data_IF_323626281232
#
_entry.id   IF_323626281232
#
_cell.length_a   1.000
_cell.length_b   1.000
_cell.length_c   1.000
_cell.angle_alpha   90.00
_cell.angle_beta   90.00
_cell.angle_gamma   90.00
#
_symmetry.space_group_name_H-M   'P 1'
#
loop_
_entity.id
_entity.type
_entity.pdbx_description
1 polymer ?
#
# COMPACT_ATOMS: atom_id res chain seq x y z
N UNK A 1 -57.02 -41.46 -4.28
CA UNK A 1 -57.30 -40.22 -4.31
C UNK A 1 -55.84 -39.21 -4.62
N UNK A 2 -55.69 -39.52 -6.15
CA UNK A 2 -53.71 -38.85 -6.68
C UNK A 2 -54.21 -37.29 -6.45
N UNK A 3 -53.11 -36.98 -5.65
CA UNK A 3 -52.41 -35.53 -5.69
C UNK A 3 -51.61 -35.90 -6.50
N UNK A 4 -51.74 -34.99 -8.04
CA UNK A 4 -50.52 -34.74 -8.88
C UNK A 4 -49.61 -33.50 -8.10
N UNK A 5 -48.39 -33.78 -8.22
CA UNK A 5 -47.83 -32.46 -7.51
C UNK A 5 -47.16 -32.02 -9.11
N UNK A 6 -47.61 -30.27 -8.75
CA UNK A 6 -47.29 -29.70 -9.98
C UNK A 6 -45.78 -29.32 -9.31
N UNK A 7 -45.04 -29.22 -10.75
CA UNK A 7 -43.53 -29.14 -11.25
C UNK A 7 -43.48 -27.27 -10.45
N UNK A 8 -42.14 -26.77 -10.32
CA UNK A 8 -42.14 -25.45 -10.27
C UNK A 8 -40.88 -25.08 -11.17
N UNK A 9 -41.38 -24.45 -12.61
CA UNK A 9 -40.88 -24.11 -13.15
C UNK A 9 -39.78 -22.90 -12.82
N UNK A 10 -38.79 -23.75 -13.18
CA UNK A 10 -37.52 -22.62 -13.00
C UNK A 10 -37.59 -21.44 -13.84
N UNK A 11 -37.89 -20.42 -13.11
CA UNK A 11 -37.59 -18.83 -14.15
C UNK A 11 -36.00 -18.17 -13.88
N UNK A 12 -35.36 -19.20 -15.35
CA UNK A 12 -34.14 -18.54 -15.60
C UNK A 12 -34.41 -17.13 -15.60
N UNK A 13 -33.55 -16.15 -14.88
CA UNK A 13 -33.24 -14.82 -14.78
C UNK A 13 -31.96 -14.80 -15.65
N UNK A 14 -32.33 -14.22 -17.06
CA UNK A 14 -30.71 -14.70 -18.17
C UNK A 14 -30.74 -12.75 -17.52
N UNK A 15 -29.61 -13.17 -16.36
CA UNK A 15 -28.49 -11.72 -16.34
C UNK A 15 -27.82 -11.17 -17.62
N UNK A 16 -28.21 -10.30 -18.08
CA UNK A 16 -27.74 -9.50 -19.25
C UNK A 16 -26.62 -8.99 -18.44
N UNK A 17 -24.87 -9.52 -19.16
CA UNK A 17 -23.86 -9.12 -18.57
C UNK A 17 -23.93 -7.80 -19.97
N UNK A 18 -23.75 -6.48 -18.84
CA UNK A 18 -23.27 -5.36 -19.34
C UNK A 18 -21.82 -5.40 -19.91
N UNK A 19 -21.42 -5.12 -21.48
CA UNK A 19 -20.53 -5.11 -21.81
C UNK A 19 -19.23 -4.69 -21.14
N UNK A 20 -18.33 -4.83 -19.91
CA UNK A 20 -17.46 -4.11 -19.75
C UNK A 20 -16.18 -3.99 -20.75
N UNK A 21 -16.42 -2.54 -21.12
CA UNK A 21 -15.11 -1.73 -21.50
C UNK A 21 -14.02 -2.14 -20.85
N UNK A 22 -13.11 -3.37 -21.10
CA UNK A 22 -11.81 -3.43 -20.71
C UNK A 22 -10.97 -2.37 -20.98
N UNK A 23 -10.80 -1.09 -20.44
CA UNK A 23 -9.49 0.33 -20.69
C UNK A 23 -8.57 -0.70 -20.86
N UNK A 24 -7.41 -0.36 -21.55
CA UNK A 24 -5.74 -0.82 -21.86
C UNK A 24 -5.57 0.12 -20.49
N UNK A 25 -4.79 -0.63 -19.65
CA UNK A 25 -4.06 -0.44 -18.69
C UNK A 25 -2.26 0.38 -19.14
N UNK A 26 -2.46 2.07 -19.13
CA UNK A 26 -0.58 2.09 -19.76
C UNK A 26 0.46 1.52 -18.73
N UNK A 27 1.15 0.67 -18.67
CA UNK A 27 2.15 0.90 -18.39
C UNK A 27 3.49 2.24 -17.99
N UNK A 28 3.15 2.50 -17.43
CA UNK A 28 4.58 4.22 -16.98
C UNK A 28 5.82 3.60 -17.13
N UNK A 29 6.02 2.28 -15.99
CA UNK A 29 7.66 1.95 -15.88
C UNK A 29 7.48 0.60 -15.35
N UNK A 30 8.10 -0.30 -15.76
CA UNK A 30 8.61 -1.62 -15.61
C UNK A 30 9.87 -1.96 -15.06
N UNK A 31 10.09 -2.60 -14.19
CA UNK A 31 11.69 -3.10 -14.41
C UNK A 31 11.54 -4.42 -13.32
N UNK A 32 11.97 -5.71 -14.41
CA UNK A 32 12.09 -6.98 -13.53
C UNK A 32 13.57 -6.90 -12.69
N UNK A 33 14.49 -6.06 -13.04
CA UNK A 33 15.74 -5.82 -12.44
C UNK A 33 16.99 -6.88 -13.16
N UNK A 34 16.88 -7.64 -14.31
CA UNK A 34 17.03 -8.36 -15.33
C UNK A 34 18.56 -7.85 -15.75
N UNK A 35 18.32 -6.67 -15.94
CA UNK A 35 19.68 -5.79 -17.19
C UNK A 35 20.87 -5.23 -16.22
N UNK A 36 20.34 -5.26 -14.85
CA UNK A 36 21.43 -4.43 -14.06
C UNK A 36 22.46 -5.29 -13.96
N UNK A 37 23.48 -5.12 -14.85
CA UNK A 37 23.94 -6.40 -14.31
C UNK A 37 25.26 -5.37 -14.07
N UNK A 38 25.40 -5.25 -12.50
CA UNK A 38 26.55 -4.22 -11.53
C UNK A 38 27.71 -5.01 -12.09
N UNK A 39 28.76 -4.11 -12.52
CA UNK A 39 30.45 -4.95 -12.62
C UNK A 39 30.33 -5.52 -11.30
N UNK A 40 30.75 -6.90 -11.32
CA UNK A 40 30.82 -7.83 -9.91
C UNK A 40 32.30 -6.47 -9.12
N UNK A 41 31.92 -5.76 -8.20
CA UNK A 41 32.63 -4.66 -7.05
C UNK A 41 34.03 -6.18 -7.01
N UNK A 42 35.25 -6.01 -7.91
CA UNK A 42 36.47 -7.24 -7.65
C UNK A 42 37.03 -7.05 -6.21
N UNK A 43 36.54 -6.81 -4.98
CA UNK A 43 36.94 -7.32 -3.65
C UNK A 43 35.59 -6.93 -3.31
N UNK A 44 34.90 -7.58 -1.82
CA UNK A 44 33.91 -7.90 -1.56
C UNK A 44 33.93 -7.00 -0.39
N UNK A 45 34.31 -5.57 -0.85
CA UNK A 45 34.04 -4.42 0.13
C UNK A 45 32.77 -3.15 -0.38
N UNK A 46 32.06 -3.47 0.51
CA UNK A 46 30.26 -2.94 0.77
C UNK A 46 30.75 -1.08 0.28
N UNK A 47 31.14 -1.10 -0.98
CA UNK A 47 31.05 0.54 -1.73
C UNK A 47 29.75 1.04 -2.15
N UNK A 48 28.90 1.86 -1.53
CA UNK A 48 28.00 2.49 -1.93
C UNK A 48 28.13 2.25 -3.45
N UNK A 49 27.33 1.45 -4.30
CA UNK A 49 27.33 0.93 -6.00
C UNK A 49 27.25 2.53 -6.08
N UNK A 50 27.52 2.50 -7.59
CA UNK A 50 27.05 3.26 -8.37
C UNK A 50 25.65 3.44 -8.90
N UNK A 51 25.08 4.71 -9.23
CA UNK A 51 23.95 4.88 -9.64
C UNK A 51 23.92 3.60 -10.54
N UNK A 52 22.34 2.84 -10.58
CA UNK A 52 21.47 1.67 -11.60
C UNK A 52 22.10 2.58 -12.91
N UNK A 53 22.53 1.54 -13.84
CA UNK A 53 22.51 2.22 -15.16
C UNK A 53 20.82 2.74 -16.04
N UNK A 54 19.76 2.26 -14.91
CA UNK A 54 18.77 2.17 -15.36
C UNK A 54 17.81 3.80 -14.13
N UNK A 55 18.55 4.16 -13.68
CA UNK A 55 17.94 5.63 -12.71
C UNK A 55 18.20 5.14 -11.37
N UNK A 56 18.03 4.16 -10.70
CA UNK A 56 17.77 3.46 -9.65
C UNK A 56 19.33 3.76 -8.37
N UNK A 57 19.24 5.14 -7.25
CA UNK A 57 19.68 5.42 -6.42
C UNK A 57 19.66 4.17 -5.25
N UNK A 58 21.01 4.25 -5.20
CA UNK A 58 20.88 4.13 -3.56
C UNK A 58 21.34 4.19 -2.56
N UNK A 59 20.69 3.92 -1.09
CA UNK A 59 20.18 5.18 -0.27
C UNK A 59 21.16 4.10 0.99
N UNK A 60 21.64 4.36 2.07
CA UNK A 60 22.40 3.82 3.26
C UNK A 60 21.86 5.27 4.04
N UNK A 61 21.32 4.92 5.40
CA UNK A 61 21.77 5.74 6.91
C UNK A 61 23.44 5.59 7.17
N UNK A 62 23.79 4.72 7.23
CA UNK A 62 25.29 3.97 8.05
C UNK A 62 26.11 3.38 6.89
N UNK A 63 27.26 4.03 6.27
CA UNK A 63 28.50 3.49 5.62
C UNK A 63 28.71 2.10 6.07
N UNK A 64 28.68 1.68 5.19
CA UNK A 64 29.15 0.12 5.12
C UNK A 64 28.21 -0.75 5.53
N UNK A 65 27.14 -0.77 6.14
CA UNK A 65 26.17 -1.31 7.25
C UNK A 65 25.64 -2.23 6.28
N UNK A 66 24.58 -1.08 5.03
CA UNK A 66 24.16 -2.39 3.91
C UNK A 66 24.93 -1.95 2.79
N UNK A 67 23.70 -2.98 1.78
CA UNK A 67 24.03 -3.09 -0.08
C UNK A 67 22.94 -3.09 -0.62
N UNK A 68 22.86 -3.15 -1.70
CA UNK A 68 22.38 -3.14 -2.93
C UNK A 68 22.67 -4.26 -3.91
N UNK A 69 22.30 -5.23 -4.30
CA UNK A 69 22.83 -6.07 -5.62
C UNK A 69 21.67 -6.12 -6.65
N UNK A 70 22.03 -5.81 -7.44
CA UNK A 70 20.80 -5.63 -9.02
C UNK A 70 21.42 -6.79 -9.59
N UNK A 71 20.25 -7.36 -10.31
CA UNK A 71 20.41 -8.58 -10.83
C UNK A 71 20.78 -9.69 -10.10
N UNK A 72 20.54 -9.87 -8.85
CA UNK A 72 21.02 -11.06 -7.65
C UNK A 72 20.05 -11.95 -8.40
N UNK A 73 20.77 -13.36 -8.63
CA UNK A 73 20.32 -14.58 -8.27
C UNK A 73 19.87 -15.29 -7.56
N UNK A 74 18.68 -15.20 -7.39
CA UNK A 74 18.18 -15.54 -5.63
C UNK A 74 17.58 -16.75 -5.58
N UNK A 75 17.52 -17.52 -7.21
CA UNK A 75 17.91 -18.76 -6.99
C UNK A 75 19.21 -20.07 -6.32
N UNK A 76 20.12 -18.85 -5.95
CA UNK A 76 21.15 -19.49 -5.17
C UNK A 76 20.95 -19.62 -4.00
N UNK A 77 20.11 -19.11 -3.46
CA UNK A 77 19.69 -19.52 -2.16
C UNK A 77 18.06 -20.50 -1.84
N UNK A 78 18.00 -21.10 -3.06
CA UNK A 78 16.73 -21.75 -3.28
C UNK A 78 15.32 -21.09 -3.34
N UNK A 79 15.23 -19.23 -3.78
CA UNK A 79 14.17 -18.91 -3.72
C UNK A 79 13.64 -19.08 -4.94
N UNK A 80 12.58 -19.90 -4.95
CA UNK A 80 11.37 -20.24 -6.66
C UNK A 80 11.26 -18.69 -7.08
N UNK A 81 10.73 -19.19 -8.27
CA UNK A 81 10.52 -17.44 -9.25
C UNK A 81 9.37 -16.50 -8.95
N UNK A 82 9.59 -15.72 -9.22
CA UNK A 82 8.35 -14.41 -8.86
C UNK A 82 7.26 -14.96 -9.12
N UNK A 83 6.32 -14.25 -8.63
CA UNK A 83 4.98 -15.05 -9.23
C UNK A 83 4.58 -13.94 -10.32
N UNK A 84 4.81 -12.83 -10.72
CA UNK A 84 4.60 -12.16 -11.61
C UNK A 84 5.47 -11.87 -12.75
N UNK A 85 6.50 -13.07 -13.00
CA UNK A 85 7.74 -12.99 -13.89
C UNK A 85 6.97 -13.31 -15.47
N UNK A 86 7.65 -12.29 -16.08
CA UNK A 86 6.71 -12.45 -17.66
C UNK A 86 7.51 -13.27 -18.51
N UNK A 87 6.87 -14.13 -20.00
CA UNK A 87 7.68 -14.32 -20.35
C UNK A 87 8.89 -13.73 -21.30
N UNK A 88 10.26 -13.84 -21.16
CA UNK A 88 11.47 -12.76 -21.66
C UNK A 88 11.96 -12.84 -20.28
N UNK A 89 11.36 -12.58 -19.18
CA UNK A 89 12.50 -12.09 -17.94
C UNK A 89 13.37 -13.48 -17.94
N UNK A 90 14.76 -12.89 -17.53
CA UNK A 90 15.55 -14.03 -17.29
C UNK A 90 14.77 -14.59 -15.18
N UNK A 91 14.93 -15.84 -15.35
CA UNK A 91 14.23 -16.80 -14.46
C UNK A 91 14.92 -16.56 -13.52
N UNK A 92 14.59 -15.63 -11.87
CA UNK A 92 15.32 -16.02 -10.72
C UNK A 92 16.33 -14.72 -10.40
N UNK A 93 16.61 -13.78 -11.37
CA UNK A 93 16.83 -12.35 -11.15
C UNK A 93 15.87 -11.15 -11.05
N UNK A 94 16.80 -10.52 -9.62
CA UNK A 94 15.96 -9.19 -8.95
C UNK A 94 17.10 -8.72 -7.95
N UNK A 95 16.02 -7.54 -7.48
CA UNK A 95 17.38 -6.87 -6.64
C UNK A 95 17.23 -6.91 -5.46
N UNK A 96 18.46 -7.27 -4.76
CA UNK A 96 18.70 -7.88 -3.46
C UNK A 96 19.03 -6.26 -1.88
N UNK A 97 18.42 -6.34 -1.60
CA UNK A 97 18.93 -5.11 -0.53
C UNK A 97 19.20 -6.02 1.39
N UNK A 98 20.20 -5.73 1.82
CA UNK A 98 20.74 -6.31 2.92
C UNK A 98 21.24 -5.22 3.44
N UNK A 99 21.18 -4.53 5.06
CA UNK A 99 21.08 -3.86 6.28
C UNK A 99 22.08 -4.80 7.53
N UNK A 100 22.35 -4.07 8.23
CA UNK A 100 23.62 -4.58 9.60
C UNK A 100 24.60 -5.57 8.79
N UNK A 101 25.21 -5.31 8.07
CA UNK A 101 26.30 -6.35 7.34
C UNK A 101 27.51 -6.51 7.94
N UNK A 102 27.87 -5.78 8.88
CA UNK A 102 29.47 -5.36 9.32
C UNK A 102 29.42 -4.88 11.13
N UNK A 103 28.48 -3.99 11.24
CA UNK A 103 27.87 -3.55 12.76
C UNK A 103 26.91 -3.74 12.99
N UNK A 104 26.38 -3.86 14.41
CA UNK A 104 25.23 -3.57 15.20
C UNK A 104 24.65 -2.39 15.35
N UNK A 105 23.93 -1.85 14.50
CA UNK A 105 23.21 -0.73 14.53
C UNK A 105 21.48 -0.59 13.82
N UNK A 106 20.73 0.05 14.44
CA UNK A 106 19.17 0.61 13.81
C UNK A 106 20.26 1.00 12.41
N UNK A 107 19.12 0.17 11.22
CA UNK A 107 20.20 0.74 10.11
C UNK A 107 19.25 0.47 8.69
N UNK A 108 19.46 1.20 7.69
CA UNK A 108 18.35 1.43 6.91
C UNK A 108 18.92 1.07 5.40
N UNK A 109 18.93 0.06 4.37
CA UNK A 109 19.25 0.09 3.07
C UNK A 109 17.88 0.56 2.27
N UNK A 110 17.78 0.84 1.37
CA UNK A 110 17.30 1.68 0.52
C UNK A 110 17.26 2.04 -1.29
N UNK A 111 16.69 1.60 -2.01
CA UNK A 111 16.47 2.07 -3.85
C UNK A 111 15.05 2.84 -4.38
N UNK A 112 15.49 4.14 -4.84
CA UNK A 112 14.39 4.77 -5.46
C UNK A 112 14.80 5.11 -6.33
N UNK A 113 13.71 5.15 -7.29
CA UNK A 113 13.68 5.47 -8.90
C UNK A 113 13.82 7.06 -9.26
N UNK A 114 14.69 7.60 -9.34
CA UNK A 114 14.99 9.14 -9.68
C UNK A 114 14.19 9.87 -10.80
N UNK A 115 14.15 9.26 -12.21
CA UNK A 115 13.57 9.52 -13.53
C UNK A 115 12.46 9.16 -13.51
N UNK A 116 11.64 9.16 -13.13
CA UNK A 116 9.62 9.08 -13.35
C UNK A 116 9.09 10.19 -12.03
N UNK A 117 8.77 11.10 -12.60
CA UNK A 117 7.85 11.69 -11.46
C UNK A 117 5.87 10.85 -12.13
N UNK A 118 5.69 10.03 -10.99
CA UNK A 118 4.34 9.37 -11.57
C UNK A 118 3.56 10.45 -10.99
N UNK A 119 2.46 11.02 -11.57
CA UNK A 119 1.14 12.36 -11.33
C UNK A 119 -0.47 11.78 -11.76
N UNK A 120 -1.05 12.28 -10.86
CA UNK A 120 -2.42 11.67 -10.88
C UNK A 120 -2.86 10.45 -10.37
N UNK A 121 -3.77 9.25 -10.88
CA UNK A 121 -3.47 8.10 -10.21
C UNK A 121 -2.70 7.04 -10.66
N UNK A 122 -2.33 5.77 -9.75
CA UNK A 122 -1.41 4.99 -10.36
C UNK A 122 -1.47 4.16 -9.71
N UNK A 123 -0.87 2.85 -10.27
CA UNK A 123 -0.94 1.65 -9.27
C UNK A 123 0.86 1.20 -9.34
N UNK A 124 0.99 0.57 -8.11
CA UNK A 124 2.87 0.53 -7.94
C UNK A 124 2.26 -0.77 -7.12
N UNK A 125 3.27 -1.80 -8.12
CA UNK A 125 2.82 -3.24 -7.72
C UNK A 125 4.93 -4.32 -8.10
N UNK A 126 5.19 -4.45 -7.01
CA UNK A 126 5.75 -5.07 -6.91
C UNK A 126 6.20 -6.54 -6.03
N UNK A 127 6.64 -7.55 -6.58
CA UNK A 127 7.31 -9.33 -5.87
C UNK A 127 8.09 -8.59 -4.59
N UNK A 128 7.55 -9.20 -3.35
CA UNK A 128 8.90 -9.11 -2.55
C UNK A 128 8.90 -10.49 -2.08
N UNK A 129 10.08 -11.33 -1.53
CA UNK A 129 10.52 -12.16 -0.98
C UNK A 129 11.66 -11.34 0.38
N UNK A 130 11.22 -11.74 1.34
CA UNK A 130 11.78 -11.35 3.02
C UNK A 130 12.41 -12.72 3.29
N UNK A 131 13.94 -12.72 3.90
CA UNK A 131 14.37 -13.91 4.37
C UNK A 131 15.02 -13.19 5.41
N UNK A 132 15.51 -14.14 6.55
CA UNK A 132 16.12 -13.93 7.79
C UNK A 132 16.83 -15.03 8.49
N UNK A 133 18.12 -14.81 9.57
CA UNK A 133 18.96 -15.94 9.51
C UNK A 133 17.95 -16.97 10.74
N UNK A 134 17.57 -17.87 10.63
CA UNK A 134 16.73 -18.41 12.12
C UNK A 134 18.16 -18.90 12.94
N UNK A 135 18.97 -18.12 13.48
CA UNK A 135 19.44 -18.90 14.56
C UNK A 135 18.90 -18.30 15.93
N UNK A 136 18.72 -18.91 16.73
CA UNK A 136 18.47 -19.06 17.43
C UNK A 136 19.20 -18.66 19.07
N UNK A 137 20.18 -18.70 18.65
CA UNK A 137 21.00 -18.20 19.44
C UNK A 137 22.06 -16.93 19.41
N UNK A 138 21.37 -16.16 18.38
CA UNK A 138 21.67 -15.58 17.70
C UNK A 138 20.41 -13.83 17.75
N UNK A 139 20.26 -12.81 18.40
CA UNK A 139 19.42 -12.36 19.00
C UNK A 139 19.70 -11.49 17.78
N UNK A 140 18.61 -11.02 17.25
CA UNK A 140 18.44 -9.86 15.78
C UNK A 140 18.54 -10.60 15.07
N UNK A 141 16.98 -10.14 14.23
CA UNK A 141 16.66 -11.03 12.79
C UNK A 141 16.86 -9.71 11.85
N UNK A 142 17.00 -9.70 10.41
CA UNK A 142 16.42 -8.63 9.65
C UNK A 142 14.99 -8.17 9.94
N UNK A 143 14.44 -7.40 10.26
CA UNK A 143 13.03 -6.88 10.94
C UNK A 143 11.79 -6.66 9.66
N UNK A 144 12.33 -5.99 8.94
CA UNK A 144 11.59 -4.90 8.02
C UNK A 144 11.55 -4.91 6.59
N UNK A 145 11.02 -5.24 5.84
CA UNK A 145 11.40 -4.54 3.94
C UNK A 145 9.68 -4.27 3.86
N UNK A 146 9.92 -3.46 2.59
CA UNK A 146 8.66 -3.14 1.99
C UNK A 146 8.87 -1.32 1.65
N UNK A 147 7.58 -1.33 0.52
CA UNK A 147 7.69 0.08 -0.18
C UNK A 147 7.04 0.88 -0.01
N UNK A 148 7.87 2.46 -0.70
CA UNK A 148 7.38 3.68 -0.33
C UNK A 148 6.81 4.31 -1.51
N UNK A 149 5.88 4.84 -1.87
CA UNK A 149 5.34 5.68 -2.54
C UNK A 149 5.16 7.35 -2.46
N UNK A 150 5.65 8.46 -3.28
CA UNK A 150 5.93 9.59 -2.93
C UNK A 150 6.59 10.18 -2.26
N UNK A 151 7.63 9.44 -2.68
CA UNK A 151 9.16 10.26 -1.94
C UNK A 151 9.42 11.48 -2.28
N UNK A 152 9.33 12.40 -1.59
CA UNK A 152 9.64 13.99 -1.70
C UNK A 152 10.81 14.05 -1.97
N UNK A 153 11.21 15.26 -2.95
CA UNK A 153 12.16 16.40 -3.54
C UNK A 153 12.04 17.11 -2.86
N UNK A 154 11.40 17.93 -2.42
CA UNK A 154 11.57 18.96 -1.38
C UNK A 154 12.06 19.08 -0.28
N UNK A 155 12.52 19.68 0.75
CA UNK A 155 13.39 19.57 1.84
C UNK A 155 13.10 19.56 3.21
N UNK A 156 11.51 18.19 3.10
CA UNK A 156 11.50 17.63 3.98
C UNK A 156 12.64 17.43 5.03
N UNK A 157 12.76 17.10 6.51
CA UNK A 157 14.37 16.70 6.78
C UNK A 157 14.29 15.44 6.78
N UNK A 158 14.90 14.59 6.17
CA UNK A 158 14.75 13.42 6.23
C UNK A 158 15.59 13.22 7.20
N UNK A 159 14.37 11.94 7.86
CA UNK A 159 15.26 11.08 9.56
C UNK A 159 16.54 10.99 8.86
N UNK A 160 17.60 11.24 9.14
CA UNK A 160 19.20 11.01 8.78
C UNK A 160 19.30 9.51 8.65
N UNK A 161 18.81 8.74 10.14
CA UNK A 161 18.44 7.10 10.36
C UNK A 161 17.30 7.08 9.21
N UNK A 162 16.89 7.19 8.84
CA UNK A 162 15.72 6.29 7.97
C UNK A 162 15.37 7.04 6.60
N UNK A 163 16.46 7.34 5.45
CA UNK A 163 16.32 7.99 4.37
C UNK A 163 15.92 7.87 3.28
N UNK A 164 15.28 6.09 3.24
CA UNK A 164 14.86 5.34 2.45
C UNK A 164 13.30 5.35 2.45
N UNK A 165 12.98 5.84 4.22
CA UNK A 165 11.29 5.61 4.46
C UNK A 165 10.52 6.77 4.47
N UNK A 166 10.88 7.76 3.30
CA UNK A 166 10.54 8.90 3.01
C UNK A 166 9.04 8.75 1.94
N UNK A 167 8.03 9.55 2.41
CA UNK A 167 6.60 9.47 1.78
C UNK A 167 5.52 8.54 2.22
N UNK A 168 4.31 8.32 1.11
CA UNK A 168 3.73 6.79 2.05
C UNK A 168 4.28 5.11 2.30
N UNK A 169 4.18 4.79 2.88
CA UNK A 169 4.81 3.29 3.13
C UNK A 169 3.97 2.39 3.84
N UNK A 170 4.30 1.12 3.53
CA UNK A 170 3.94 0.08 4.11
C UNK A 170 5.50 -1.11 4.31
N UNK A 171 5.69 -1.82 5.60
CA UNK A 171 7.11 -2.31 5.84
C UNK A 171 6.55 -3.62 6.88
N UNK A 172 6.75 -4.69 6.76
CA UNK A 172 6.44 -5.93 7.06
C UNK A 172 7.25 -6.50 7.54
N UNK A 173 6.89 -7.20 8.82
CA UNK A 173 7.99 -7.96 9.56
C UNK A 173 8.20 -9.55 8.86
N UNK A 174 9.44 -9.63 9.42
CA UNK A 174 9.96 -10.95 8.44
C UNK A 174 9.35 -12.41 9.04
N UNK A 175 9.62 -12.44 10.67
CA UNK A 175 9.85 -13.25 11.49
C UNK A 175 8.64 -13.05 12.56
N UNK A 176 8.14 -11.62 12.49
CA UNK A 176 6.90 -11.85 13.36
C UNK A 176 7.61 -11.26 14.87
N UNK A 177 9.00 -11.34 15.12
CA UNK A 177 9.06 -11.26 16.53
C UNK A 177 9.01 -9.09 16.86
N UNK A 178 8.54 -8.28 16.27
CA UNK A 178 7.91 -7.14 16.35
C UNK A 178 6.90 -8.07 17.51
N UNK A 179 6.54 -7.26 18.50
CA UNK A 179 5.95 -7.96 20.12
C UNK A 179 4.59 -7.49 19.44
N UNK A 180 4.44 -6.63 18.76
CA UNK A 180 3.02 -5.93 18.38
C UNK A 180 2.57 -5.66 17.01
N UNK A 181 3.53 -5.90 16.01
CA UNK A 181 3.07 -5.54 14.13
C UNK A 181 3.48 -6.32 13.39
N UNK A 182 2.47 -7.13 12.39
CA UNK A 182 2.87 -7.50 11.62
C UNK A 182 3.49 -6.70 10.32
N UNK A 183 2.60 -5.85 10.49
CA UNK A 183 3.20 -4.85 8.79
C UNK A 183 2.87 -3.08 9.65
N UNK A 184 3.47 -2.05 9.05
CA UNK A 184 3.95 -0.89 9.92
C UNK A 184 3.30 0.01 8.58
N UNK A 185 2.34 0.75 9.01
CA UNK A 185 1.93 2.04 7.90
C UNK A 185 2.89 3.52 8.03
N UNK A 186 3.51 4.00 7.68
CA UNK A 186 4.33 5.16 7.04
C UNK A 186 3.88 6.26 6.47
N UNK A 187 4.08 7.68 7.31
CA UNK A 187 4.21 8.74 6.63
C UNK A 187 5.22 9.51 6.94
N UNK A 188 5.93 9.84 5.69
CA UNK A 188 7.06 10.37 6.19
C UNK A 188 7.99 10.08 7.28
N UNK A 189 8.14 8.44 6.94
CA UNK A 189 8.82 7.96 8.74
C UNK A 189 7.87 7.88 9.67
N UNK A 190 7.00 8.52 9.99
CA UNK A 190 6.02 8.41 11.15
C UNK A 190 5.14 7.63 10.90
N UNK A 191 5.34 6.19 12.26
CA UNK A 191 4.66 5.48 11.97
C UNK A 191 2.86 5.95 12.44
N UNK A 192 1.82 5.29 11.31
CA UNK A 192 0.61 5.89 11.85
C UNK A 192 -0.09 4.73 12.53
N UNK A 193 -0.37 4.79 13.55
CA UNK A 193 -0.85 4.57 14.26
C UNK A 193 -2.34 5.23 14.67
N UNK A 194 -2.81 4.55 16.24
CA UNK A 194 -4.29 5.21 17.02
C UNK A 194 -4.15 7.05 17.42
N UNK A 195 -2.73 6.93 17.73
CA UNK A 195 -2.71 8.92 17.83
C UNK A 195 -2.36 9.58 16.43
N UNK A 196 -1.94 8.82 15.90
CA UNK A 196 -2.06 9.32 14.38
C UNK A 196 -3.58 10.08 13.45
N UNK A 197 -4.32 9.48 14.67
CA UNK A 197 -5.84 9.77 13.97
C UNK A 197 -6.70 9.50 12.81
N UNK A 198 -5.81 8.32 11.58
CA UNK A 198 -6.09 8.17 10.50
C UNK A 198 -6.89 6.86 11.26
N UNK A 199 -6.50 5.87 12.26
CA UNK A 199 -6.91 4.86 12.14
C UNK A 199 -7.22 4.87 13.56
N UNK A 200 -8.48 3.95 14.12
CA UNK A 200 -8.77 3.13 15.44
C UNK A 200 -8.23 2.25 15.78
N UNK A 201 -8.17 1.87 17.28
CA UNK A 201 -7.60 0.63 17.31
C UNK A 201 -8.05 -0.31 17.18
N UNK A 202 -9.62 -0.72 16.21
CA UNK A 202 -9.55 -1.49 15.48
C UNK A 202 -9.43 -2.08 13.88
N UNK A 203 -8.11 -0.69 13.38
CA UNK A 203 -8.04 -1.04 12.14
C UNK A 203 -6.52 -1.48 12.36
N UNK A 204 -5.97 -1.23 13.00
CA UNK A 204 -4.25 -1.83 13.22
C UNK A 204 -4.35 -3.65 13.51
N UNK A 205 -3.63 -4.08 12.37
CA UNK A 205 -3.26 -5.10 12.45
C UNK A 205 -2.33 -5.26 13.47
N UNK A 206 -2.18 -4.86 14.88
CA UNK A 206 -2.10 -5.23 16.26
C UNK A 206 -2.73 -6.60 16.33
N UNK A 207 -2.28 -8.01 15.57
CA UNK A 207 -2.71 -9.30 16.14
C UNK A 207 -1.36 -9.90 16.99
N UNK A 208 -1.63 -9.45 17.97
CA UNK A 208 -1.38 -10.51 18.73
C UNK A 208 -0.83 -12.36 18.28
N UNK A 209 -0.10 -12.66 18.07
CA UNK A 209 -0.01 -13.90 17.67
C UNK A 209 -0.66 -14.89 18.97
N UNK A 210 -1.27 -15.68 18.55
CA UNK A 210 -1.75 -16.68 19.35
C UNK A 210 -0.86 -17.28 20.27
N UNK A 211 -0.65 -16.64 21.69
CA UNK A 211 0.16 -17.40 22.38
C UNK A 211 1.69 -16.51 22.71
N UNK A 212 1.53 -15.21 22.52
CA UNK A 212 2.89 -14.39 22.70
C UNK A 212 2.12 -13.49 23.80
N UNK A 213 2.97 -12.90 24.86
CA UNK A 213 2.30 -11.63 25.77
C UNK A 213 0.99 -11.72 25.98
N UNK A 214 0.23 -12.38 27.04
CA UNK A 214 -1.16 -11.94 27.49
C UNK A 214 -0.68 -10.98 28.86
N UNK A 215 0.14 -10.89 29.22
CA UNK A 215 0.80 -9.92 30.27
C UNK A 215 1.09 -8.58 30.08
N UNK A 216 1.63 -8.25 29.71
CA UNK A 216 1.91 -6.61 29.02
C UNK A 216 0.75 -5.66 29.36
N UNK A 217 1.36 -4.69 30.76
CA UNK A 217 1.26 -4.01 31.24
C UNK A 217 0.38 -2.92 30.69
N UNK A 218 0.39 -2.54 29.58
CA UNK A 218 -0.50 -1.53 28.68
C UNK A 218 -1.63 -1.99 28.42
N UNK A 219 -1.84 -3.62 29.08
CA UNK A 219 -3.49 -3.93 29.03
C UNK A 219 -4.60 -3.35 29.63
N UNK A 220 -4.54 -2.12 29.59
CA UNK A 220 -6.15 -1.25 29.78
C UNK A 220 -6.86 -1.02 28.68
N UNK A 221 -7.79 -1.18 28.38
CA UNK A 221 -8.98 -1.38 27.44
C UNK A 221 -9.50 0.74 27.31
N UNK A 222 -8.96 1.67 28.03
CA UNK A 222 -9.17 2.96 28.79
C UNK A 222 -7.63 3.39 27.83
N UNK A 223 -6.50 2.83 27.54
CA UNK A 223 -5.20 2.97 27.14
C UNK A 223 -4.96 1.93 25.88
N UNK A 224 -6.35 1.86 25.55
CA UNK A 224 -5.73 0.69 24.32
C UNK A 224 -5.51 -0.67 24.08
N UNK A 225 -6.72 -1.46 25.23
CA UNK A 225 -6.14 -3.43 24.66
C UNK A 225 -6.58 -3.44 23.18
N UNK A 226 -5.58 -3.92 22.86
CA UNK A 226 -5.69 -4.36 21.39
C UNK A 226 -6.50 -5.40 21.41
N UNK A 227 -7.44 -5.62 20.64
CA UNK A 227 -7.87 -6.24 19.93
C UNK A 227 -7.65 -7.28 19.40
N UNK A 228 -7.71 -8.73 19.71
CA UNK A 228 -6.75 -9.59 18.90
C UNK A 228 -7.35 -9.03 17.31
N UNK A 229 -6.89 -8.71 16.37
CA UNK A 229 -7.46 -8.40 14.89
C UNK A 229 -6.52 -10.21 14.57
N UNK A 230 -7.45 -10.50 13.58
CA UNK A 230 -6.86 -12.15 12.63
C UNK A 230 -5.80 -11.37 12.23
N UNK A 231 -4.28 -11.91 12.49
CA UNK A 231 -2.87 -11.86 11.75
C UNK A 231 -3.22 -11.77 9.76
N UNK A 232 -3.44 -10.80 9.31
CA UNK A 232 -2.76 -10.41 7.85
C UNK A 232 -2.69 -11.96 7.06
N UNK A 233 -1.77 -12.28 7.22
CA UNK A 233 -1.50 -13.97 7.08
C UNK A 233 -1.61 -15.05 8.13
N UNK A 234 -1.87 -16.09 7.97
CA UNK A 234 -2.14 -17.57 8.39
C UNK A 234 -0.75 -17.80 8.61
N UNK A 235 -0.09 -18.48 9.91
CA UNK A 235 0.96 -19.48 10.22
C UNK A 235 1.11 -20.16 8.95
N UNK A 236 2.42 -20.24 8.60
CA UNK A 236 2.83 -21.62 7.91
C UNK A 236 4.12 -21.99 8.34
N UNK A 237 4.33 -23.31 7.63
CA UNK A 237 5.86 -24.22 7.43
C UNK A 237 6.33 -23.63 6.66
N UNK A 238 7.64 -23.09 6.64
CA UNK A 238 8.84 -22.64 5.64
C UNK A 238 9.01 -24.14 4.81
N UNK A 239 9.12 -24.08 3.58
CA UNK A 239 9.59 -24.66 2.73
C UNK A 239 10.83 -25.40 2.85
N UNK A 240 10.83 -26.69 3.05
CA UNK A 240 12.13 -27.14 3.18
C UNK A 240 12.68 -27.50 4.86
N UNK A 241 12.02 -26.79 5.65
CA UNK A 241 12.40 -26.22 7.19
C UNK A 241 11.07 -27.57 8.24
N UNK A 242 11.12 -27.54 9.29
CA UNK A 242 10.63 -27.93 10.49
C UNK A 242 9.88 -26.62 11.18
N UNK A 243 10.81 -25.86 10.96
CA UNK A 243 10.39 -24.56 11.28
C UNK A 243 8.47 -23.90 10.76
N UNK A 244 7.96 -23.10 12.15
CA UNK A 244 6.58 -22.38 11.41
C UNK A 244 6.67 -20.95 11.72
N UNK A 245 6.44 -20.15 10.72
CA UNK A 245 6.34 -19.13 10.35
C UNK A 245 4.83 -18.33 11.77
N UNK A 246 5.26 -17.87 12.45
CA UNK A 246 3.66 -17.06 13.08
C UNK A 246 2.85 -16.84 11.38
N UNK A 247 1.39 -16.48 12.31
CA UNK A 247 0.80 -15.92 11.87
C UNK A 247 1.26 -14.11 11.22
N UNK A 248 1.24 -13.43 10.40
CA UNK A 248 1.13 -12.49 10.10
C UNK A 248 2.54 -11.52 9.53
N UNK A 249 3.64 -12.74 9.80
CA UNK A 249 5.01 -12.77 9.00
C UNK A 249 4.54 -12.62 7.47
N UNK A 250 5.68 -12.18 6.82
CA UNK A 250 6.05 -11.75 5.50
C UNK A 250 7.40 -13.03 5.25
N UNK A 251 7.89 -13.61 5.84
CA UNK A 251 9.34 -14.22 6.05
C UNK A 251 9.34 -15.32 4.91
N UNK A 252 10.12 -15.51 3.68
CA UNK A 252 9.94 -17.33 3.48
C UNK A 252 8.85 -17.54 2.18
N UNK A 253 8.29 -16.07 2.19
CA UNK A 253 7.33 -16.97 0.92
C UNK A 253 7.14 -15.33 0.23
N UNK A 254 6.75 -15.37 -1.39
CA UNK A 254 7.05 -14.68 -2.26
C UNK A 254 5.16 -13.44 -1.88
N UNK A 255 5.62 -12.32 -1.75
CA UNK A 255 4.04 -11.52 -1.43
C UNK A 255 4.51 -10.45 -2.82
N UNK A 256 2.78 -10.23 -3.19
CA UNK A 256 2.85 -8.87 -4.22
C UNK A 256 2.07 -7.78 -3.38
N UNK A 257 3.73 -6.86 -3.07
CA UNK A 257 2.77 -5.27 -2.62
C UNK A 257 2.53 -4.38 -3.53
N UNK A 258 1.25 -3.77 -3.39
CA UNK A 258 0.56 -3.07 -3.83
C UNK A 258 0.14 -1.88 -3.57
N UNK A 259 0.52 -0.62 -4.10
CA UNK A 259 -0.13 0.55 -3.62
C UNK A 259 -0.97 1.10 -4.56
N UNK A 260 -2.37 1.71 -4.23
CA UNK A 260 -3.37 2.44 -4.77
C UNK A 260 -3.18 3.88 -5.04
N UNK A 261 -2.30 4.55 -5.57
CA UNK A 261 -2.24 5.92 -5.65
C UNK A 261 -3.13 6.81 -5.74
N UNK A 262 -4.02 7.92 -5.37
CA UNK A 262 -4.77 8.88 -6.12
C UNK A 262 -4.26 10.46 -5.55
N UNK A 263 -3.06 10.99 -6.19
CA UNK A 263 -2.58 12.22 -5.88
C UNK A 263 -3.92 13.66 -5.57
N UNK A 264 -4.62 13.16 -6.52
CA UNK A 264 -5.76 14.08 -6.19
C UNK A 264 -7.21 14.06 -5.06
N UNK A 265 -7.20 13.05 -4.64
CA UNK A 265 -7.91 12.74 -3.70
C UNK A 265 -7.93 13.24 -2.25
N UNK A 266 -8.91 14.00 -1.89
CA UNK A 266 -9.15 15.25 -0.84
C UNK A 266 -8.95 14.20 0.65
N UNK A 267 -9.05 12.64 0.73
CA UNK A 267 -9.09 11.64 1.66
C UNK A 267 -10.15 11.74 2.58
N UNK A 268 -10.31 11.08 3.58
CA UNK A 268 -11.48 10.80 4.35
C UNK A 268 -11.28 12.00 6.24
N UNK A 269 -10.26 12.65 6.06
CA UNK A 269 -9.55 13.32 7.30
C UNK A 269 -10.39 14.68 6.90
N UNK A 270 -9.88 15.44 8.19
CA UNK A 270 -10.75 16.99 8.48
C UNK A 270 -10.06 17.48 7.30
N UNK A 271 -8.64 17.57 7.27
CA UNK A 271 -7.75 18.07 6.46
C UNK A 271 -7.99 18.82 4.86
N UNK A 272 -7.46 19.52 4.33
CA UNK A 272 -7.78 19.99 3.08
C UNK A 272 -6.49 19.59 1.76
N UNK A 273 -5.66 18.74 2.39
CA UNK A 273 -4.09 18.45 1.53
C UNK A 273 -4.61 16.92 0.83
N UNK A 274 -4.46 17.12 -0.50
CA UNK A 274 -4.67 16.32 -1.39
C UNK A 274 -3.90 14.93 -1.26
N UNK A 275 -4.39 13.97 -1.69
CA UNK A 275 -3.35 12.76 -1.96
C UNK A 275 -3.66 11.59 -0.97
N UNK A 276 -3.90 10.64 -1.33
CA UNK A 276 -4.39 9.11 -0.75
C UNK A 276 -3.52 8.19 -1.40
N UNK A 277 -2.75 7.17 -0.72
CA UNK A 277 -2.45 6.14 -1.15
C UNK A 277 -2.48 4.76 0.00
N UNK A 278 -3.61 3.44 -0.89
CA UNK A 278 -3.90 2.70 -0.45
C UNK A 278 -3.00 1.23 -0.29
N UNK A 279 -2.56 1.13 0.81
CA UNK A 279 -1.73 -0.35 0.43
C UNK A 279 -2.21 -1.81 0.36
N UNK A 280 -1.98 -2.66 -0.11
CA UNK A 280 -2.60 -3.80 -0.12
C UNK A 280 -1.23 -4.98 -0.48
N UNK A 281 -1.47 -6.70 -0.08
CA UNK A 281 -0.50 -7.34 0.09
C UNK A 281 -1.19 -8.66 -0.35
N UNK A 282 -0.88 -9.11 -1.30
CA UNK A 282 -1.50 -10.36 -2.03
C UNK A 282 -0.48 -11.58 -2.12
N UNK A 283 -0.72 -12.82 -1.11
CA UNK A 283 0.11 -13.93 -1.22
C UNK A 283 -0.19 -14.73 -2.19
N UNK A 284 1.36 -14.48 -2.68
CA UNK A 284 1.24 -15.45 -4.06
C UNK A 284 1.15 -17.17 -3.89
N UNK A 285 0.96 -17.59 -2.89
CA UNK A 285 0.56 -19.18 -3.01
C UNK A 285 -0.94 -19.13 -2.82
N UNK A 286 -1.75 -18.19 -1.96
CA UNK A 286 -3.23 -18.69 -2.29
C UNK A 286 -3.81 -17.73 -3.34
N UNK A 287 -3.07 -16.29 -3.50
CA UNK A 287 -4.09 -15.62 -4.79
C UNK A 287 -4.32 -14.61 -3.39
N UNK A 288 -4.67 -14.60 -2.12
CA UNK A 288 -5.15 -14.14 -1.27
C UNK A 288 -5.08 -12.25 -1.39
N UNK A 289 -5.83 -11.86 -1.44
CA UNK A 289 -5.24 -10.05 -1.42
C UNK A 289 -5.95 -9.31 0.47
N UNK A 290 -5.06 -9.05 0.56
CA UNK A 290 -5.46 -8.18 1.74
C UNK A 290 -4.99 -6.58 1.80
N UNK A 291 -6.19 -5.91 2.02
CA UNK A 291 -5.60 -4.48 2.54
C UNK A 291 -5.12 -3.86 3.61
N UNK A 292 -4.53 -3.30 3.65
CA UNK A 292 -3.69 -3.00 4.73
C UNK A 292 -4.28 -1.37 5.41
N UNK A 293 -4.44 -0.62 4.72
CA UNK A 293 -4.75 0.74 4.82
C UNK A 293 -4.38 1.39 4.18
N UNK A 294 -4.86 3.16 4.89
CA UNK A 294 -4.75 4.28 3.63
C UNK A 294 -3.79 5.26 4.37
N UNK A 295 -2.75 5.87 3.64
CA UNK A 295 -2.11 6.65 4.16
C UNK A 295 -2.74 8.38 3.29
N UNK A 296 -2.72 8.55 4.28
CA UNK A 296 -3.81 10.32 3.92
C UNK A 296 -3.26 11.13 3.74
N UNK A 297 -3.00 12.30 3.19
CA UNK A 297 -2.60 13.65 3.45
C UNK A 297 -3.63 14.51 4.41
N UNK A 298 -4.65 14.53 4.10
CA UNK A 298 -5.95 15.25 4.79
C UNK A 298 -6.27 14.59 6.04
N UNK A 299 -5.69 13.44 6.87
CA UNK A 299 -5.28 13.42 7.90
C UNK A 299 -4.36 14.05 8.76
N UNK A 300 -4.54 15.21 8.72
CA UNK A 300 -3.27 15.97 9.61
C UNK A 300 -3.23 15.38 11.39
N UNK A 301 -1.70 14.74 11.49
CA UNK A 301 -1.74 14.32 12.72
C UNK A 301 -2.38 15.18 13.68
N UNK A 302 -3.05 15.09 14.63
CA UNK A 302 -3.11 15.78 15.83
C UNK A 302 -1.96 15.67 16.80
N UNK A 303 -1.47 16.28 16.91
CA UNK A 303 -0.14 16.91 17.73
C UNK A 303 -0.39 16.79 19.35
N UNK A 304 -1.82 16.01 19.98
CA UNK A 304 -2.07 16.03 21.19
C UNK A 304 -3.39 15.00 21.30
N UNK A 305 -2.74 13.84 21.14
CA UNK A 305 -3.36 12.07 21.39
C UNK A 305 -3.33 12.25 23.06
N UNK A 306 -2.14 13.15 24.04
CA UNK A 306 -2.77 13.30 25.33
C UNK A 306 -3.84 13.88 25.86
N UNK A 307 -4.54 14.84 24.77
CA UNK A 307 -5.83 15.81 25.18
C UNK A 307 -5.39 16.71 25.71
N UNK A 308 -4.71 17.53 25.60
CA UNK A 308 -4.57 18.21 26.87
C UNK A 308 -3.92 19.67 25.69
N UNK A 309 -4.90 20.24 24.77
CA UNK A 309 -4.54 21.82 24.22
C UNK A 309 -3.47 22.01 23.92
N UNK A 310 -2.47 21.09 23.02
CA UNK A 310 -1.74 22.45 22.46
C UNK A 310 -0.89 23.28 23.29
N UNK A 311 0.49 22.51 23.59
CA UNK A 311 1.78 23.35 23.87
C UNK A 311 3.01 22.69 22.89
N UNK A 312 2.89 23.39 21.87
CA UNK A 312 4.10 23.67 20.68
C UNK A 312 4.75 24.82 21.33
N UNK A 313 4.97 25.00 22.54
CA UNK A 313 6.04 25.81 22.86
C UNK A 313 6.97 25.52 23.25
N UNK A 314 8.40 26.07 23.05
CA UNK A 314 9.71 25.55 23.46
C UNK A 314 9.81 25.25 24.64
N UNK A 315 9.99 23.70 24.71
CA UNK A 315 10.45 23.12 25.30
C UNK A 315 9.14 21.91 26.37
N UNK A 316 8.07 22.00 25.62
CA UNK A 316 6.71 20.99 26.07
C UNK A 316 7.43 19.48 25.84
N UNK A 317 7.31 18.54 26.17
CA UNK A 317 7.90 17.24 26.19
C UNK A 317 7.19 16.83 24.75
N UNK A 318 6.09 17.13 24.43
CA UNK A 318 5.62 17.12 22.70
C UNK A 318 6.24 17.69 21.55
N UNK A 319 6.92 16.36 20.80
CA UNK A 319 7.41 16.53 19.94
C UNK A 319 6.80 17.04 18.55
N UNK A 320 6.77 18.55 18.69
CA UNK A 320 6.13 19.22 17.71
C UNK A 320 6.34 19.30 15.88
N UNK A 321 6.77 17.54 15.35
CA UNK A 321 6.91 17.35 14.02
C UNK A 321 5.68 18.17 12.97
N UNK A 322 6.24 19.34 12.63
CA UNK A 322 4.80 19.48 11.36
C UNK A 322 5.23 18.29 10.14
N UNK A 323 4.12 17.72 10.63
CA UNK A 323 4.15 16.52 9.42
C UNK A 323 3.44 17.34 8.27
N UNK A 324 4.35 17.17 7.44
CA UNK A 324 4.28 17.73 5.98
C UNK A 324 3.17 16.73 5.49
N UNK A 325 2.63 17.30 4.26
CA UNK A 325 1.51 16.57 3.30
C UNK A 325 2.53 15.34 2.61
N UNK A 326 2.74 14.14 2.17
CA UNK A 326 3.61 13.45 1.28
C UNK A 326 3.36 14.17 -0.04
N UNK A 327 3.87 14.26 -0.59
CA UNK A 327 4.07 14.50 -2.23
C UNK A 327 4.03 13.27 -2.91
N UNK A 328 2.66 12.55 -3.19
CA UNK A 328 1.82 11.49 -3.17
C UNK A 328 2.53 11.96 -4.84
N UNK A 329 2.67 12.47 -5.55
CA UNK A 329 3.25 12.90 -7.09
C UNK A 329 4.76 12.23 -6.58
N UNK A 330 5.87 11.46 -7.33
CA UNK A 330 7.08 11.29 -6.96
C UNK A 330 7.26 9.89 -7.62
N UNK A 331 8.27 9.68 -6.51
CA UNK A 331 9.20 8.29 -6.63
C UNK A 331 8.59 6.85 -6.03
N UNK A 332 8.90 6.16 -6.51
CA UNK A 332 8.80 4.65 -5.89
C UNK A 332 10.37 4.65 -5.00
N UNK A 333 10.17 3.61 -4.30
CA UNK A 333 11.28 3.50 -3.06
C UNK A 333 10.65 2.34 -2.52
N UNK A 334 11.92 1.04 -2.37
CA UNK A 334 12.07 -0.28 -1.70
C UNK A 334 13.16 -0.18 -0.64
N UNK A 335 12.35 -0.92 0.39
CA UNK A 335 13.52 -0.50 1.63
C UNK A 335 13.33 -2.15 2.52
N UNK A 336 14.71 -2.61 3.22
CA UNK A 336 14.72 -3.06 4.18
C UNK A 336 15.32 -1.97 5.21
N UNK A 337 14.93 -2.54 6.72
CA UNK A 337 15.08 -1.87 7.77
C UNK A 337 15.68 -2.74 8.95
N UNK A 338 16.15 -2.48 9.90
CA UNK A 338 16.21 -3.10 10.85
C UNK A 338 16.67 -2.34 12.14
N UNK A 339 15.11 -2.33 12.91
CA UNK A 339 15.03 -1.44 14.14
C UNK A 339 15.94 -1.38 15.86
N UNK A 340 16.82 -2.78 15.61
CA UNK A 340 17.24 -2.92 16.34
C UNK A 340 18.56 -3.00 16.13
N UNK A 341 19.33 -2.75 17.14
CA UNK A 341 20.89 -2.52 17.28
C UNK A 341 21.33 -4.31 16.88
N UNK A 342 21.20 -5.04 15.61
CA UNK A 342 21.75 -6.41 15.56
C UNK A 342 22.58 -6.40 14.21
N UNK A 343 23.65 -7.42 14.47
CA UNK A 343 23.92 -7.88 13.24
C UNK A 343 23.53 -9.55 12.63
N UNK A 344 23.56 -9.02 11.31
CA UNK A 344 23.08 -10.63 10.56
C UNK A 344 24.32 -11.81 10.53
N UNK A 345 24.12 -12.69 11.11
CA UNK A 345 24.62 -13.96 11.13
C UNK A 345 25.05 -14.46 10.01
N UNK A 346 24.06 -14.53 9.22
CA UNK A 346 23.90 -14.73 7.68
C UNK A 346 23.64 -13.87 6.83
N UNK A 347 24.50 -13.15 5.74
CA UNK A 347 24.14 -12.51 5.19
C UNK A 347 23.40 -12.83 3.82
N UNK A 348 23.48 -14.05 3.67
CA UNK A 348 22.66 -14.69 2.54
C UNK A 348 21.17 -15.14 2.38
N UNK A 349 20.93 -14.87 4.53
CA UNK A 349 19.48 -15.25 4.67
C UNK A 349 19.15 -13.64 5.01
N UNK A 350 20.03 -12.85 5.56
CA UNK A 350 19.62 -11.14 6.14
C UNK A 350 19.19 -10.62 4.83
N UNK A 351 18.30 -10.64 4.04
CA UNK A 351 18.17 -10.22 2.87
C UNK A 351 16.80 -9.80 2.50
N UNK A 352 16.43 -8.86 1.78
CA UNK A 352 14.95 -9.13 0.54
C UNK A 352 15.30 -8.80 -0.31
N UNK A 353 14.90 -9.23 -1.38
CA UNK A 353 14.47 -9.90 -2.49
C UNK A 353 13.34 -8.67 -2.63
N UNK A 354 13.64 -8.01 -4.45
CA UNK A 354 12.27 -7.39 -4.94
C UNK A 354 12.54 -7.78 -6.65
N UNK A 355 11.41 -8.02 -7.23
CA UNK A 355 11.38 -8.19 -8.26
C UNK A 355 9.86 -8.08 -9.11
N UNK A 356 9.61 -8.32 -10.36
CA UNK A 356 8.62 -7.77 -10.89
C UNK A 356 7.91 -6.13 -10.89
N UNK A 357 8.79 -5.01 -10.62
CA UNK A 357 7.91 -3.54 -10.31
C UNK A 357 7.24 -3.45 -11.09
N UNK A 358 6.48 -3.00 -11.20
CA UNK A 358 4.98 -2.52 -12.40
C UNK A 358 4.32 -1.22 -11.37
N UNK A 359 4.31 0.23 -12.48
CA UNK A 359 3.88 0.88 -11.92
C UNK A 359 3.07 1.56 -13.59
N UNK A 360 1.48 1.42 -13.38
CA UNK A 360 0.43 1.78 -14.17
C UNK A 360 -0.41 2.27 -14.10
N UNK A 361 -0.67 3.33 -14.78
CA UNK A 361 -1.82 4.45 -14.70
C UNK A 361 -3.06 3.87 -14.50
N UNK A 362 -3.79 4.09 -13.59
CA UNK A 362 -5.00 4.24 -13.75
C UNK A 362 -5.89 5.32 -14.72
N UNK A 363 -5.96 5.14 -15.55
CA UNK A 363 -7.50 5.92 -16.13
C UNK A 363 -8.74 5.98 -15.06
N UNK A 364 -8.49 7.48 -14.72
CA UNK A 364 -9.57 7.79 -13.89
C UNK A 364 -10.72 7.46 -14.84
N UNK A 365 -11.77 6.98 -14.81
CA UNK A 365 -12.70 7.17 -15.72
C UNK A 365 -13.69 8.51 -15.27
N UNK A 366 -13.56 9.59 -16.09
CA UNK A 366 -13.98 10.67 -15.81
C UNK A 366 -15.49 10.18 -16.62
N UNK A 367 -16.80 10.74 -15.38
CA UNK A 367 -17.85 10.15 -15.41
C UNK A 367 -18.14 11.58 -16.08
N UNK A 368 -19.37 11.73 -16.97
CA UNK A 368 -19.83 12.44 -17.71
C UNK A 368 -20.43 13.46 -16.64
N UNK A 369 -20.16 14.76 -16.61
CA UNK A 369 -20.48 15.72 -15.60
C UNK A 369 -19.69 15.81 -14.39
N UNK A 370 -18.42 14.98 -14.54
CA UNK A 370 -17.63 15.17 -13.82
C UNK A 370 -16.48 16.23 -14.00
N UNK A 371 -16.38 17.49 -14.06
CA UNK A 371 -15.60 18.78 -14.46
C UNK A 371 -14.71 18.95 -14.18
N UNK A 372 -14.57 18.52 -12.67
CA UNK A 372 -13.28 18.97 -11.75
C UNK A 372 -12.16 17.68 -11.52
N UNK A 373 -13.21 16.28 -12.33
CA UNK A 373 -12.00 15.62 -12.05
C UNK A 373 -11.70 14.69 -10.78
N UNK A 374 -12.70 14.81 -10.18
CA UNK A 374 -12.70 14.58 -8.65
C UNK A 374 -13.06 13.03 -8.51
N UNK A 375 -13.58 12.34 -9.38
CA UNK A 375 -14.10 11.05 -9.80
C UNK A 375 -15.16 11.10 -9.22
N UNK A 376 -16.48 12.16 -9.08
CA UNK A 376 -17.85 12.41 -8.73
C UNK A 376 -18.51 13.43 -9.09
N UNK A 377 -19.36 13.23 -9.48
CA UNK A 377 -20.39 14.20 -9.93
C UNK A 377 -21.56 15.36 -9.02
N UNK A 378 -21.11 16.38 -8.62
CA UNK A 378 -21.66 16.77 -7.67
C UNK A 378 -21.25 18.65 -7.39
N UNK A 379 -21.68 18.93 -6.05
CA UNK A 379 -21.58 20.63 -5.71
C UNK A 379 -20.53 21.15 -6.40
N UNK A 380 -19.41 20.74 -6.26
CA UNK A 380 -18.03 20.99 -6.90
C UNK A 380 -18.27 21.27 -8.26
N UNK A 381 -18.90 20.23 -9.30
CA UNK A 381 -18.99 20.37 -10.66
C UNK A 381 -19.95 21.34 -11.06
N UNK A 382 -20.90 21.21 -10.67
CA UNK A 382 -22.14 22.69 -10.11
C UNK A 382 -21.27 24.08 -10.09
N UNK A 383 -20.75 24.33 -8.97
CA UNK A 383 -20.08 25.36 -9.00
C UNK A 383 -18.99 25.84 -10.05
N UNK A 384 -18.24 24.64 -10.74
CA UNK A 384 -17.38 25.37 -12.26
C UNK A 384 -18.35 25.18 -13.12
N UNK A 385 -19.09 24.69 -13.17
CA UNK A 385 -20.51 24.63 -14.66
C UNK A 385 -21.05 25.95 -14.48
N UNK A 386 -21.42 27.15 -13.04
CA UNK A 386 -22.15 27.82 -12.91
C UNK A 386 -21.24 28.62 -13.00
N UNK A 387 -20.22 28.87 -13.19
CA UNK A 387 -19.31 29.78 -12.88
C UNK A 387 -18.54 30.26 -14.12
N UNK A 388 -18.77 29.37 -15.12
CA UNK A 388 -17.85 29.38 -16.19
C UNK A 388 -19.59 29.21 -17.42
N UNK A 389 -20.80 29.73 -17.05
CA UNK A 389 -22.07 29.67 -17.67
C UNK A 389 -21.88 30.62 -18.93
N UNK A 390 -21.90 30.19 -20.00
CA UNK A 390 -21.92 31.21 -21.66
C UNK A 390 -20.49 31.45 -21.95
N UNK A 391 -19.20 30.82 -20.92
CA UNK A 391 -18.08 31.34 -21.59
C UNK A 391 -17.69 30.60 -23.04
N UNK A 392 -16.89 31.18 -24.21
CA UNK A 392 -16.81 30.20 -25.18
C UNK A 392 -15.53 29.29 -24.96
N UNK A 393 -15.96 28.28 -26.01
CA UNK A 393 -14.88 26.98 -25.63
C UNK A 393 -14.90 27.00 -27.26
N UNK A 394 -13.13 27.12 -27.86
CA UNK A 394 -12.27 27.38 -26.63
C UNK A 394 -11.77 28.53 -26.56
N UNK A 395 -10.97 28.68 -25.66
CA UNK A 395 -10.17 27.80 -24.60
C UNK A 395 -10.94 27.06 -24.06
N UNK A 396 -10.27 25.85 -22.65
CA UNK A 396 -11.46 25.38 -21.72
C UNK A 396 -11.01 26.12 -21.01
N UNK A 397 -12.35 26.49 -19.83
CA UNK A 397 -12.22 27.30 -18.76
C UNK A 397 -11.12 26.75 -17.65
N UNK A 398 -10.89 27.92 -16.70
CA UNK A 398 -9.66 27.12 -16.15
C UNK A 398 -10.28 26.47 -15.03
N UNK A 399 -9.72 24.91 -14.05
CA UNK A 399 -10.44 24.27 -13.23
C UNK A 399 -10.92 23.09 -14.23
N UNK A 400 -11.31 22.99 -15.43
CA UNK A 400 -12.06 22.05 -15.90
C UNK A 400 -10.70 20.95 -16.12
N UNK A 401 -10.74 19.59 -15.67
CA UNK A 401 -9.80 18.69 -15.67
C UNK A 401 -10.46 17.54 -15.87
N UNK A 402 -11.70 17.51 -15.38
CA UNK A 402 -12.79 16.23 -15.70
C UNK A 402 -13.15 16.24 -17.48
N UNK A 403 -14.52 15.87 -17.42
CA UNK A 403 -15.18 15.97 -18.31
C UNK A 403 -15.42 17.10 -19.00
N UNK A 404 -14.97 17.35 -20.37
CA UNK A 404 -14.44 18.59 -21.10
C UNK A 404 -16.15 19.51 -21.59
N UNK A 405 -15.81 20.64 -21.38
CA UNK A 405 -17.13 21.19 -21.92
C UNK A 405 -17.20 20.96 -23.53
N UNK A 406 -18.30 20.57 -24.39
CA UNK A 406 -18.69 20.84 -25.73
C UNK A 406 -18.70 22.23 -26.32
N UNK A 407 -18.21 22.24 -27.29
CA UNK A 407 -18.41 23.59 -28.17
C UNK A 407 -19.57 24.19 -28.50
N UNK A 408 -20.00 25.12 -28.86
CA UNK A 408 -19.29 26.75 -28.49
C UNK A 408 -19.12 27.19 -27.42
N UNK A 409 -19.80 26.92 -26.63
CA UNK A 409 -19.69 27.46 -25.05
C UNK A 409 -20.43 26.53 -23.54
N UNK A 410 -20.19 26.51 -22.57
CA UNK A 410 -20.15 26.41 -21.93
C UNK A 410 -21.94 26.58 -21.29
N UNK A 411 -22.61 25.63 -20.94
CA UNK A 411 -24.37 25.79 -21.31
C UNK A 411 -24.82 24.73 -20.80
N UNK A 412 -26.15 24.20 -21.48
CA UNK A 412 -27.74 23.05 -21.13
C UNK A 412 -26.74 22.22 -21.14
N UNK A 413 -25.72 21.73 -22.19
CA UNK A 413 -25.35 20.41 -22.39
C UNK A 413 -24.76 20.10 -21.33
N UNK A 414 -23.34 20.65 -20.87
CA UNK A 414 -22.77 19.91 -19.08
C UNK A 414 -23.68 19.99 -18.27
N UNK A 415 -24.48 21.04 -18.29
CA UNK A 415 -25.75 20.75 -16.75
C UNK A 415 -26.67 19.78 -17.24
N UNK A 416 -26.66 19.02 -18.22
CA UNK A 416 -27.34 17.97 -18.46
C UNK A 416 -26.80 16.77 -17.96
N UNK A 417 -25.43 16.93 -18.90
CA UNK A 417 -24.31 15.63 -18.23
C UNK A 417 -24.15 15.76 -16.74
N UNK A 418 -24.14 16.61 -15.81
CA UNK A 418 -24.05 16.93 -14.44
C UNK A 418 -25.31 16.17 -14.16
N UNK A 419 -26.51 16.25 -14.13
CA UNK A 419 -27.95 16.58 -13.64
C UNK A 419 -28.09 14.87 -13.59
N UNK A 420 -27.76 14.41 -14.95
CA UNK A 420 -28.13 13.04 -15.28
C UNK A 420 -27.01 11.90 -14.48
N UNK A 421 -25.69 12.33 -14.38
CA UNK A 421 -24.68 11.71 -12.89
C UNK A 421 -24.75 11.77 -11.89
N UNK A 422 -25.21 12.80 -11.76
CA UNK A 422 -25.55 13.90 -10.43
C UNK A 422 -25.29 12.45 -8.95
N UNK A 423 -24.32 12.28 -7.97
CA UNK A 423 -24.39 11.38 -7.14
C UNK A 423 -23.63 10.51 -7.26
N UNK A 424 -23.21 10.75 -8.64
CA UNK A 424 -22.51 9.02 -9.08
C UNK A 424 -21.00 9.36 -9.39
N UNK A 425 -20.32 8.60 -8.14
CA UNK A 425 -18.65 8.50 -7.71
C UNK A 425 -17.93 7.14 -8.62
N UNK A 426 -16.83 6.97 -9.21
CA UNK A 426 -16.37 6.23 -9.82
C UNK A 426 -15.44 5.43 -8.41
N UNK A 427 -15.28 5.84 -7.15
CA UNK A 427 -14.89 4.80 -6.66
C UNK A 427 -16.27 4.25 -5.53
N UNK A 428 -17.02 4.85 -6.06
CA UNK A 428 -18.10 4.14 -5.21
C UNK A 428 -18.11 2.58 -4.81
N UNK A 429 -17.44 2.19 -4.09
CA UNK A 429 -16.94 0.75 -3.27
C UNK A 429 -18.59 0.85 -2.74
N UNK A 430 -19.81 -0.43 -3.37
CA UNK A 430 -20.41 -1.17 -3.17
C UNK A 430 -21.06 -1.43 -1.85
N UNK A 431 -21.19 -0.22 -0.97
CA UNK A 431 -21.44 -0.62 0.37
C UNK A 431 -22.61 -1.79 0.78
N UNK A 432 -22.73 -3.02 0.48
CA UNK A 432 -24.13 -3.39 0.59
C UNK A 432 -24.75 -3.14 1.45
N UNK A 433 -26.10 -2.77 0.76
CA UNK A 433 -27.20 -1.82 1.16
C UNK A 433 -27.82 -2.65 2.60
N UNK A 434 -28.18 -1.86 3.77
CA UNK A 434 -28.60 -3.48 4.42
C UNK A 434 -29.92 -3.74 4.32
N UNK A 435 -31.00 -3.21 3.04
CA UNK A 435 -31.82 -3.92 2.50
C UNK A 435 -31.03 -5.30 1.80
N UNK A 436 -29.86 -5.63 1.14
CA UNK A 436 -29.45 -6.38 0.11
C UNK A 436 -29.26 -7.42 1.82
N UNK A 437 -28.70 -7.43 2.80
CA UNK A 437 -28.59 -8.55 3.84
C UNK A 437 -29.63 -8.78 4.61
N UNK A 438 -30.90 -8.37 4.61
CA UNK A 438 -32.35 -8.35 5.29
C UNK A 438 -32.61 -9.12 3.96
N UNK A 439 -32.53 -9.14 3.20
CA UNK A 439 -33.30 -10.14 1.30
C UNK A 439 -32.44 -11.06 1.69
N UNK A 440 -30.70 -10.95 1.71
CA UNK A 440 -29.92 -12.86 1.81
C UNK A 440 -30.46 -13.16 3.45
N UNK A 441 -30.91 -12.59 4.22
CA UNK A 441 -31.29 -13.46 5.47
C UNK A 441 -33.10 -13.82 5.41
N UNK A 442 -33.89 -13.01 4.78
CA UNK A 442 -35.40 -13.05 4.20
C UNK A 442 -34.89 -14.53 3.33
N UNK A 443 -34.47 -14.72 2.65
CA UNK A 443 -34.35 -15.76 1.96
C UNK A 443 -33.78 -17.18 2.51
N UNK A 444 -32.57 -16.73 3.43
CA UNK A 444 -31.90 -18.35 4.06
C UNK A 444 -33.49 -18.71 5.33
N UNK A 445 -33.85 -17.25 5.68
CA UNK A 445 -35.00 -17.95 6.80
C UNK A 445 -36.28 -18.58 5.55
N UNK A 446 -36.35 -17.94 4.06
CA UNK A 446 -37.73 -18.92 3.79
C UNK A 446 -37.12 -20.27 3.35
N UNK A 447 -36.01 -20.62 2.78
CA UNK A 447 -35.30 -21.87 2.43
C UNK A 447 -34.89 -22.88 4.02
N UNK A 448 -34.92 -22.77 4.94
CA UNK A 448 -34.99 -23.20 6.72
C UNK A 448 -36.30 -23.59 6.64
N UNK A 449 -37.58 -22.32 6.42
CA UNK A 449 -38.89 -22.91 6.59
C UNK A 449 -39.32 -24.08 5.73
N UNK A 450 -38.71 -24.06 4.60
CA UNK A 450 -38.89 -25.25 3.62
C UNK A 450 -38.79 -26.73 4.26
N UNK A 451 -37.77 -27.09 4.54
CA UNK A 451 -37.02 -28.03 5.29
C UNK A 451 -37.87 -28.60 6.32
N UNK A 452 -38.83 -28.37 7.11
CA UNK A 452 -39.79 -28.90 7.87
C UNK A 452 -40.89 -29.51 8.17
N UNK A 453 -41.44 -29.36 6.36
CA UNK A 453 -42.81 -30.36 5.84
C UNK A 453 -42.60 -31.34 5.09
#
# INVERSE_FOLDING_TARGET
MRLTFVRPCAMLLALAALPTVLHAQTVLFSDAFDSEVVGTPASGQFTPGPVGSTGWNFVLDEPNQGDVRYGYDYSAINIPEAPNSQPGDEETLGVALRTNASAGAVDQSGIYYDDASFTGSYTVEVDMWLNWANDEEQIGTTEHAGLFVGKDTVANPANPDFPASTGAGAIYSSDGDCTNCDHILLKNSAELDTFSGQYSVTDFGFGNQQGFDNTDANTDPMNGDLLDLPAVLPAFTIPGSTETQAAGTVGYRWVTLKAEVDTNALGAGEGSELGATTFSLTEAITGNSYVLGTVDNSVLDNRDDDGNEIECEPGSEDICTDEAPVDMSGRVSLTIIDFFTSVASDLSLATVVFDNLVVTEVEQSILAGDFDGNGSVGDGDLTLLLSNWGSAVPPVPAGWTGDQPTAPGVGDDELTALLNNWGVSASAVAVPEPSTALLACLAVAALTARRRV
#
